data_IF_444616250887
#
_entry.id   IF_444616250887
#
_cell.length_a   1.000
_cell.length_b   1.000
_cell.length_c   1.000
_cell.angle_alpha   90.00
_cell.angle_beta   90.00
_cell.angle_gamma   90.00
#
_symmetry.space_group_name_H-M   'P 1'
#
loop_
_entity.id
_entity.type
_entity.pdbx_description
1 polymer ?
#
# COMPACT_ATOMS: atom_id res chain seq x y z
N UNK A 1 -9.62 15.11 4.75
CA UNK A 1 -10.34 14.70 3.39
C UNK A 1 -11.01 13.30 3.50
N UNK A 2 -12.06 13.08 2.73
CA UNK A 2 -12.67 12.10 2.83
C UNK A 2 -12.70 11.98 1.09
N UNK A 3 -12.30 10.14 0.70
CA UNK A 3 -12.42 9.85 -0.92
C UNK A 3 -13.64 8.88 -0.81
N UNK A 4 -14.31 8.86 -1.34
CA UNK A 4 -14.85 7.52 -1.96
C UNK A 4 -14.15 6.96 -3.06
N UNK A 5 -14.16 5.43 -2.91
CA UNK A 5 -13.20 4.58 -3.87
C UNK A 5 -14.17 4.71 -4.76
N UNK A 6 -15.29 4.04 -4.52
CA UNK A 6 -16.83 3.60 -5.57
C UNK A 6 -16.43 4.71 -6.53
N UNK A 7 -16.62 6.10 -6.40
CA UNK A 7 -17.06 7.07 -7.19
C UNK A 7 -15.72 7.24 -7.89
N UNK A 8 -14.55 6.85 -7.55
CA UNK A 8 -13.39 7.32 -8.35
C UNK A 8 -12.53 6.07 -9.08
N UNK A 9 -13.03 5.08 -9.06
CA UNK A 9 -12.56 4.28 -9.23
C UNK A 9 -13.58 2.83 -9.67
N UNK A 10 -14.78 2.94 -8.93
CA UNK A 10 -15.90 1.71 -9.28
C UNK A 10 -15.57 0.20 -8.61
N UNK A 11 -16.00 -0.72 -8.74
CA UNK A 11 -16.54 -1.81 -7.52
C UNK A 11 -15.26 -2.41 -7.42
N UNK A 12 -14.35 -2.19 -8.38
CA UNK A 12 -13.03 -3.26 -8.71
C UNK A 12 -11.74 -2.33 -8.60
N UNK A 13 -11.34 -2.41 -7.77
CA UNK A 13 -9.63 -1.94 -7.60
C UNK A 13 -8.50 -2.76 -7.54
N UNK A 14 -8.22 -2.94 -9.24
CA UNK A 14 -7.31 -3.53 -9.53
C UNK A 14 -6.66 -3.81 -10.75
N UNK A 15 -6.44 -2.21 -11.05
CA UNK A 15 -5.38 -1.96 -12.26
C UNK A 15 -4.11 -1.02 -11.72
N UNK A 16 -3.28 -1.02 -12.35
CA UNK A 16 -2.10 0.47 -11.84
C UNK A 16 -2.47 1.58 -12.28
N UNK A 17 -3.81 1.77 -13.26
CA UNK A 17 -4.25 3.15 -13.26
C UNK A 17 -5.12 3.14 -11.85
N UNK A 18 -5.80 2.62 -11.58
CA UNK A 18 -7.02 3.13 -10.65
C UNK A 18 -5.80 3.50 -9.32
N UNK A 19 -5.24 2.24 -9.19
CA UNK A 19 -4.04 2.60 -7.76
C UNK A 19 -3.22 3.99 -7.94
N UNK A 20 -2.81 4.75 -9.36
CA UNK A 20 -2.23 5.85 -9.65
C UNK A 20 -3.07 6.98 -9.45
N UNK A 21 -4.45 7.26 -9.34
CA UNK A 21 -5.63 8.12 -9.39
C UNK A 21 -5.69 8.43 -8.06
N UNK A 22 -6.27 6.92 -7.26
CA UNK A 22 -5.77 7.45 -5.58
C UNK A 22 -5.12 7.54 -5.24
N UNK A 23 -3.59 7.38 -5.47
CA UNK A 23 -2.54 8.14 -4.93
C UNK A 23 -2.32 9.78 -5.42
N UNK A 24 -2.68 9.92 -6.59
CA UNK A 24 -2.84 11.22 -7.07
C UNK A 24 -3.71 12.50 -6.47
N UNK A 25 -4.77 11.71 -5.72
CA UNK A 25 -5.66 12.59 -4.85
C UNK A 25 -4.95 12.27 -2.82
N UNK A 26 -4.35 11.25 -2.60
CA UNK A 26 -3.63 11.24 -1.83
C UNK A 26 -2.21 11.81 -1.14
N UNK A 27 -1.72 12.14 -2.16
CA UNK A 27 -0.37 12.72 -2.36
C UNK A 27 -0.40 14.19 -1.96
N UNK A 28 -1.15 14.74 -1.90
CA UNK A 28 -1.08 16.29 -1.74
C UNK A 28 -1.38 16.48 -0.30
N UNK A 29 -2.28 15.62 -0.07
CA UNK A 29 -2.99 15.25 1.69
C UNK A 29 -1.93 14.92 2.80
N UNK A 30 -0.95 14.38 2.10
CA UNK A 30 0.09 13.80 2.65
C UNK A 30 1.17 15.03 2.98
N UNK A 31 1.40 15.52 1.99
CA UNK A 31 2.52 16.56 1.98
C UNK A 31 2.14 17.53 2.69
N UNK A 32 0.81 17.93 3.05
CA UNK A 32 0.33 18.55 3.93
C UNK A 32 -0.01 18.41 5.67
N UNK A 33 0.39 16.94 5.24
CA UNK A 33 0.24 16.64 6.64
C UNK A 33 -1.01 16.33 7.22
N UNK A 34 -2.27 16.00 6.67
CA UNK A 34 -4.05 15.55 6.71
C UNK A 34 -4.00 14.55 6.74
N UNK A 35 -5.28 14.57 7.59
CA UNK A 35 -5.67 13.04 7.14
C UNK A 35 -6.85 12.93 5.95
N UNK A 36 -6.63 11.76 5.94
CA UNK A 36 -7.23 11.26 4.38
C UNK A 36 -8.02 10.00 5.19
N UNK A 37 -9.40 9.90 4.98
CA UNK A 37 -10.07 8.97 5.61
C UNK A 37 -10.78 8.32 3.58
N UNK A 38 -10.29 6.71 3.14
CA UNK A 38 -10.97 6.20 1.99
C UNK A 38 -12.09 5.47 2.79
N UNK A 39 -13.18 5.56 2.07
CA UNK A 39 -14.19 4.93 2.05
C UNK A 39 -14.55 3.94 1.14
N UNK A 40 -14.40 2.58 1.44
CA UNK A 40 -14.75 1.46 0.55
C UNK A 40 -16.03 0.85 0.34
N UNK A 41 -17.00 1.24 0.95
CA UNK A 41 -18.11 1.49 0.56
C UNK A 41 -18.95 0.76 -0.87
N UNK A 42 -19.11 -0.40 -1.05
CA UNK A 42 -19.47 -0.83 -2.26
C UNK A 42 -18.18 -1.15 -3.42
N UNK A 43 -16.93 -1.41 -2.81
CA UNK A 43 -15.74 -2.33 -3.20
C UNK A 43 -16.26 -3.62 -3.40
N UNK A 44 -15.60 -4.11 -4.24
CA UNK A 44 -16.29 -5.77 -4.04
C UNK A 44 -15.08 -6.00 -4.42
N UNK A 45 -13.89 -5.95 -4.90
CA UNK A 45 -12.44 -6.59 -5.05
C UNK A 45 -11.45 -5.36 -4.89
N UNK A 46 -10.30 -6.04 -4.46
CA UNK A 46 -8.89 -5.32 -4.24
C UNK A 46 -7.91 -6.25 -4.38
N UNK A 47 -6.99 -5.53 -5.41
CA UNK A 47 -6.26 -6.37 -5.98
C UNK A 47 -4.60 -5.83 -5.96
N UNK A 48 -3.79 -6.63 -5.96
CA UNK A 48 -2.39 -6.43 -5.43
C UNK A 48 -2.34 -5.12 -6.49
N UNK A 49 -2.08 -4.96 -7.89
CA UNK A 49 -1.92 -3.60 -8.59
C UNK A 49 -1.98 -2.48 -8.29
N UNK A 50 -3.05 -2.74 -7.37
CA UNK A 50 -4.19 -1.04 -7.30
C UNK A 50 -3.48 -0.83 -5.92
N UNK A 51 -2.49 -1.88 -5.10
CA UNK A 51 -2.72 -1.62 -3.60
C UNK A 51 -0.72 -0.73 -4.18
N UNK A 52 0.05 -1.42 -4.92
CA UNK A 52 1.33 -0.99 -5.32
C UNK A 52 1.70 0.36 -5.53
N UNK A 53 0.02 0.94 -6.38
CA UNK A 53 0.19 1.73 -7.18
C UNK A 53 -0.44 2.75 -6.43
N UNK A 54 -1.21 2.60 -4.94
CA UNK A 54 -1.83 3.81 -3.97
C UNK A 54 -1.07 3.45 -2.47
N UNK A 55 -1.26 2.61 -1.91
CA UNK A 55 -0.77 2.73 -0.40
C UNK A 55 0.53 1.82 -0.67
N UNK A 56 1.22 1.05 -1.62
CA UNK A 56 2.65 0.74 -1.88
C UNK A 56 3.05 2.07 -1.92
N UNK A 57 2.92 3.02 -2.46
CA UNK A 57 3.58 4.03 -2.88
C UNK A 57 3.91 4.83 -1.80
N UNK A 58 3.01 5.33 -0.94
CA UNK A 58 2.57 6.00 0.13
C UNK A 58 3.76 5.14 1.11
N UNK A 59 3.69 3.89 1.48
CA UNK A 59 4.57 3.41 2.03
C UNK A 59 6.01 2.94 1.76
N UNK A 60 6.28 3.30 0.18
CA UNK A 60 7.54 3.87 0.14
C UNK A 60 8.26 4.97 0.58
N UNK A 61 7.28 5.82 0.59
CA UNK A 61 7.95 7.50 0.97
C UNK A 61 7.80 7.60 2.14
N UNK A 62 6.90 7.03 3.15
CA UNK A 62 6.43 7.56 4.33
C UNK A 62 6.85 6.37 5.56
N UNK A 63 7.61 6.61 6.75
CA UNK A 63 6.73 5.12 7.63
C UNK A 63 5.82 4.99 7.62
N UNK A 64 6.02 3.77 8.06
CA UNK A 64 4.44 2.59 8.36
C UNK A 64 3.62 3.59 8.99
N UNK A 65 3.97 3.70 10.62
CA UNK A 65 3.50 4.55 10.84
C UNK A 65 2.50 5.95 11.16
N UNK A 66 3.76 6.71 10.00
CA UNK A 66 3.06 7.94 9.45
C UNK A 66 1.72 7.42 8.74
N UNK A 67 2.16 6.35 7.93
CA UNK A 67 0.91 6.25 6.94
C UNK A 67 -0.26 5.49 7.59
N UNK A 68 -0.24 4.82 8.53
CA UNK A 68 -1.32 4.43 9.77
C UNK A 68 -2.18 5.54 10.46
N UNK A 69 -1.28 6.41 10.72
CA UNK A 69 -1.61 7.43 11.33
C UNK A 69 -2.59 8.73 10.61
N UNK A 70 -2.10 8.73 9.26
CA UNK A 70 -2.83 9.68 8.31
C UNK A 70 -3.92 9.35 7.47
N UNK A 71 -4.09 7.57 6.81
CA UNK A 71 -4.74 7.06 6.46
C UNK A 71 -5.38 6.21 7.12
N UNK A 72 -7.38 6.99 6.79
CA UNK A 72 -7.79 6.14 7.69
C UNK A 72 -8.91 5.31 6.63
N UNK A 73 -9.23 3.90 6.93
CA UNK A 73 -9.82 2.99 6.36
C UNK A 73 -11.09 2.76 6.59
N UNK A 74 -12.63 2.89 5.72
CA UNK A 74 -13.39 2.49 6.33
C UNK A 74 -14.73 1.79 5.59
N UNK A 75 -15.40 1.23 5.74
CA UNK A 75 -16.27 0.01 5.20
C UNK A 75 -15.40 -0.81 4.18
N UNK A 76 -14.67 -1.47 5.06
CA UNK A 76 -13.88 -2.38 4.29
C UNK A 76 -14.90 -3.85 4.82
N UNK A 77 -15.17 -4.82 3.90
CA UNK A 77 -15.33 -6.32 4.66
C UNK A 77 -14.24 -6.75 5.50
N UNK A 78 -14.56 -7.83 6.39
CA UNK A 78 -13.25 -8.49 7.20
C UNK A 78 -12.04 -9.10 6.08
N UNK A 79 -12.51 -9.45 5.19
CA UNK A 79 -11.51 -10.05 4.31
C UNK A 79 -10.67 -8.89 3.39
N UNK A 80 -11.01 -7.87 3.41
CA UNK A 80 -10.65 -7.00 2.26
C UNK A 80 -9.56 -6.56 3.71
N UNK A 81 -9.92 -5.56 4.81
CA UNK A 81 -9.51 -5.45 5.84
C UNK A 81 -7.94 -6.44 6.17
N UNK A 82 -8.52 -7.73 6.34
CA UNK A 82 -7.43 -8.58 6.67
C UNK A 82 -6.39 -8.25 5.27
N UNK A 83 -6.94 -8.55 4.14
CA UNK A 83 -5.83 -8.35 2.93
C UNK A 83 -4.78 -7.20 2.35
N UNK A 84 -5.70 -5.94 3.49
CA UNK A 84 -4.62 -4.50 3.44
C UNK A 84 -4.08 -4.68 4.12
N UNK A 85 -4.13 -5.15 5.68
CA UNK A 85 -3.35 -5.76 6.93
C UNK A 85 -2.18 -6.09 6.59
N UNK A 86 -2.55 -7.32 5.78
CA UNK A 86 -0.97 -8.38 5.93
C UNK A 86 -0.15 -7.43 4.01
N UNK A 87 -1.00 -7.01 3.43
CA UNK A 87 -0.41 -6.16 2.61
C UNK A 87 0.64 -5.04 3.18
N UNK A 88 -0.26 -4.33 3.86
CA UNK A 88 0.83 -3.62 4.87
C UNK A 88 1.77 -4.11 5.52
N UNK A 89 1.82 -5.17 6.64
CA UNK A 89 2.66 -5.69 7.25
C UNK A 89 4.09 -6.50 5.96
N UNK A 90 3.70 -6.86 5.48
CA UNK A 90 4.66 -7.38 4.24
C UNK A 90 5.37 -6.44 3.71
N UNK A 91 4.84 -5.50 3.17
CA UNK A 91 5.37 -4.33 2.30
C UNK A 91 6.60 -3.15 3.43
N UNK A 92 5.80 -3.20 4.38
CA UNK A 92 7.03 -2.77 5.62
C UNK A 92 7.71 -3.52 6.19
N UNK A 93 7.79 -4.66 6.12
CA UNK A 93 9.07 -6.00 6.48
C UNK A 93 9.93 -5.98 4.90
N UNK A 94 9.47 -5.76 3.82
CA UNK A 94 10.34 -5.81 2.59
C UNK A 94 10.98 -4.31 2.54
N UNK A 95 10.83 -3.48 2.65
CA UNK A 95 11.62 -2.07 3.25
C UNK A 95 12.39 -2.13 4.18
N UNK A 96 11.82 -2.90 5.31
CA UNK A 96 13.06 -3.17 6.66
C UNK A 96 14.15 -4.21 6.04
N UNK A 97 14.05 -5.10 5.02
CA UNK A 97 14.67 -6.04 5.06
C UNK A 97 15.73 -5.36 3.51
N UNK A 98 15.38 -4.58 3.28
CA UNK A 98 15.83 -3.79 2.24
C UNK A 98 16.78 -3.11 2.83
N UNK A 99 16.84 -2.50 3.70
CA UNK A 99 17.41 -1.41 3.83
C UNK A 99 18.75 -2.28 5.11
N UNK A 100 18.13 -3.52 5.68
CA UNK A 100 19.02 -4.42 6.71
C UNK A 100 20.48 -4.84 5.35
N UNK A 101 19.38 -5.30 4.36
CA UNK A 101 20.08 -6.30 3.50
C UNK A 101 21.29 -5.69 2.43
N UNK A 102 21.21 -4.54 2.78
CA UNK A 102 22.51 -3.65 1.62
C UNK A 102 23.71 -4.13 1.35
N UNK A 103 24.12 -4.24 3.30
CA UNK A 103 25.16 -5.35 3.32
C UNK A 103 25.16 -6.64 3.07
N UNK A 104 24.40 -7.58 3.60
CA UNK A 104 24.07 -8.93 3.40
C UNK A 104 24.06 -9.19 1.72
N UNK A 105 22.92 -8.53 1.16
CA UNK A 105 22.73 -9.05 -0.22
C UNK A 105 24.35 -8.89 -1.33
N UNK A 106 25.03 -7.67 -0.43
CA UNK A 106 26.96 -8.35 -1.04
C UNK A 106 27.24 -9.21 -0.77
N UNK A 107 26.89 -10.23 0.21
CA UNK A 107 27.47 -11.75 0.88
C UNK A 107 26.76 -12.31 0.10
N UNK A 108 25.85 -12.43 -0.41
CA UNK A 108 25.20 -14.12 -0.57
C UNK A 108 25.19 -13.74 -2.46
N UNK A 109 24.47 -13.09 -3.09
CA UNK A 109 23.82 -12.76 -4.17
C UNK A 109 24.30 -14.24 -4.78
N UNK A 110 23.05 -14.13 -4.26
CA UNK A 110 22.24 -14.90 -4.51
C UNK A 110 21.34 -15.52 -4.91
N UNK A 111 21.66 -15.43 -4.60
CA UNK A 111 21.05 -16.18 -4.82
C UNK A 111 20.05 -16.55 -4.40
N UNK A 112 19.77 -16.54 -4.44
CA UNK A 112 19.36 -16.73 -3.96
C UNK A 112 18.66 -17.02 -4.08
N UNK A 113 19.04 -17.05 -4.11
CA UNK A 113 18.50 -17.07 -3.82
C UNK A 113 17.81 -17.51 -4.02
N UNK A 114 18.31 -17.94 -4.21
CA UNK A 114 17.91 -17.77 -4.00
C UNK A 114 17.58 -18.41 -3.85
N UNK A 115 17.91 -18.17 -4.05
CA UNK A 115 17.40 -18.53 -3.96
C UNK A 115 16.73 -18.69 -3.43
N UNK A 116 17.26 -18.54 -3.50
CA UNK A 116 16.74 -18.82 -2.59
C UNK A 116 15.91 -18.64 -2.58
N UNK A 117 16.64 -19.08 -3.01
CA UNK A 117 15.94 -19.05 -2.69
C UNK A 117 15.65 -19.18 -2.72
N UNK A 118 16.42 -18.76 -2.71
CA UNK A 118 15.85 -18.84 -2.34
C UNK A 118 15.67 -18.84 -2.07
#
# INVERSE_FOLDING_TARGET
>A
MKIRILEHVGTQCASIDDGQNVYRLLAPEFQKGNLVELNFEGVESILTPFLHNSVGRLLGEYEKETVMERLVLCNLSAEQLKLLNLYIDRKDAEQFEDDSRTSLRELFEEDELGDMGL
#
